data_IF_843590889085
#
_entry.id   IF_843590889085
#
_cell.length_a   1.000
_cell.length_b   1.000
_cell.length_c   1.000
_cell.angle_alpha   90.00
_cell.angle_beta   90.00
_cell.angle_gamma   90.00
#
_symmetry.space_group_name_H-M   'P 1'
#
loop_
_entity.id
_entity.type
_entity.pdbx_description
1 polymer ?
#
# COMPACT_ATOMS: atom_id res chain seq x y z
N UNK A 1 15.27 2.81 13.05
CA UNK A 1 16.22 1.98 13.66
C UNK A 1 16.05 1.57 15.34
N UNK A 2 16.08 2.29 16.62
CA UNK A 2 15.65 1.50 17.75
C UNK A 2 14.81 0.43 18.14
N UNK A 3 13.18 1.01 17.32
CA UNK A 3 12.46 0.24 17.58
C UNK A 3 12.45 -0.96 17.06
N UNK A 4 13.10 -1.29 15.91
CA UNK A 4 13.22 -2.51 15.65
C UNK A 4 14.43 -3.45 15.74
N UNK A 5 15.57 -2.92 16.34
CA UNK A 5 16.46 -3.58 17.16
C UNK A 5 15.81 -4.02 18.88
N UNK A 6 14.74 -3.03 19.65
CA UNK A 6 13.97 -3.30 20.48
C UNK A 6 13.75 -4.83 20.43
N UNK A 7 13.00 -4.24 19.13
CA UNK A 7 11.85 -5.96 18.78
C UNK A 7 12.14 -7.07 18.57
N UNK A 8 13.67 -6.63 18.17
CA UNK A 8 14.35 -7.91 17.93
C UNK A 8 15.28 -8.54 18.53
N UNK A 9 15.43 -7.83 20.05
CA UNK A 9 15.81 -8.23 20.87
C UNK A 9 17.51 -8.70 20.72
N UNK A 10 17.96 -7.37 19.76
CA UNK A 10 19.26 -7.57 19.25
C UNK A 10 20.54 -7.95 20.01
N UNK A 11 20.65 -7.24 21.22
CA UNK A 11 21.59 -7.49 22.31
C UNK A 11 21.50 -8.96 22.93
N UNK A 12 20.49 -9.73 22.86
CA UNK A 12 20.92 -10.87 23.29
C UNK A 12 20.71 -12.04 22.13
N UNK A 13 20.05 -11.55 20.91
CA UNK A 13 20.78 -11.83 19.79
C UNK A 13 22.31 -12.14 19.68
N UNK A 14 22.89 -10.93 19.95
CA UNK A 14 24.38 -11.16 19.42
C UNK A 14 24.94 -11.98 20.71
N UNK A 15 24.62 -12.20 21.84
CA UNK A 15 25.07 -12.61 22.67
C UNK A 15 24.71 -14.48 22.56
N UNK A 16 24.27 -14.47 21.81
CA UNK A 16 23.48 -16.16 21.47
C UNK A 16 24.47 -16.76 20.25
N UNK A 17 24.65 -15.54 19.27
CA UNK A 17 25.22 -15.90 18.03
C UNK A 17 27.56 -15.75 18.40
N UNK A 18 27.78 -15.26 19.40
CA UNK A 18 29.06 -15.18 19.93
C UNK A 18 28.97 -16.68 20.86
N UNK A 19 27.50 -17.42 22.01
CA UNK A 19 27.64 -18.51 22.24
C UNK A 19 28.15 -19.45 21.23
N UNK A 20 27.54 -19.83 20.08
CA UNK A 20 27.39 -20.29 18.90
C UNK A 20 28.72 -20.51 18.23
N UNK A 21 29.28 -19.18 18.19
CA UNK A 21 30.44 -19.21 17.40
C UNK A 21 31.51 -20.45 18.46
N UNK A 22 31.99 -19.70 19.91
CA UNK A 22 32.72 -20.35 21.15
C UNK A 22 32.56 -21.50 21.30
N UNK A 23 31.27 -22.35 20.88
CA UNK A 23 30.91 -24.02 21.11
C UNK A 23 31.42 -24.39 19.74
N UNK A 24 31.70 -23.67 18.61
CA UNK A 24 31.88 -24.72 17.42
C UNK A 24 30.65 -25.06 16.97
N UNK A 25 29.47 -24.52 17.05
CA UNK A 25 28.44 -24.96 16.68
C UNK A 25 28.67 -24.87 15.15
N UNK A 26 27.95 -26.11 14.66
CA UNK A 26 27.67 -26.29 13.06
C UNK A 26 26.57 -25.59 13.05
N UNK A 27 25.43 -25.01 13.30
CA UNK A 27 24.40 -23.97 13.19
C UNK A 27 25.07 -22.75 13.81
N UNK A 28 25.40 -21.88 12.40
CA UNK A 28 25.72 -20.46 13.08
C UNK A 28 24.42 -19.51 13.11
N UNK A 29 24.23 -18.36 13.84
CA UNK A 29 23.62 -17.54 13.86
C UNK A 29 23.83 -16.26 13.05
N UNK A 30 23.02 -15.48 12.36
CA UNK A 30 23.27 -14.51 11.30
C UNK A 30 22.44 -13.20 11.71
N UNK A 31 23.35 -12.20 11.92
CA UNK A 31 21.95 -11.07 12.48
C UNK A 31 21.90 -10.17 11.28
N UNK A 32 21.22 -9.87 10.11
CA UNK A 32 21.61 -8.63 9.29
C UNK A 32 20.48 -7.30 9.57
N UNK A 33 21.01 -6.48 9.29
CA UNK A 33 20.11 -4.99 9.86
C UNK A 33 20.11 -4.34 8.58
N UNK A 34 18.99 -3.56 8.07
CA UNK A 34 19.10 -2.84 6.95
C UNK A 34 18.32 -1.75 7.46
N UNK A 35 18.76 -0.33 6.58
CA UNK A 35 17.88 0.95 6.65
C UNK A 35 17.40 1.19 5.63
N UNK A 36 16.22 1.79 4.98
CA UNK A 36 16.36 2.81 3.94
C UNK A 36 15.56 3.53 3.98
N UNK A 37 15.52 4.32 2.75
CA UNK A 37 14.48 5.75 2.07
C UNK A 37 14.29 5.27 0.86
N UNK A 38 12.69 5.38 0.25
CA UNK A 38 12.89 5.14 -0.54
C UNK A 38 11.78 6.31 -1.61
N UNK A 39 12.29 6.27 -2.89
CA UNK A 39 11.27 7.52 -3.69
C UNK A 39 9.86 6.96 -4.39
N UNK A 40 9.02 7.44 -3.87
CA UNK A 40 7.72 6.75 -4.35
C UNK A 40 7.01 7.96 -5.39
N UNK A 41 6.49 7.24 -6.42
CA UNK A 41 6.07 8.35 -7.33
C UNK A 41 6.79 9.55 -7.91
N UNK A 42 8.01 9.28 -8.26
CA UNK A 42 8.51 10.17 -8.07
C UNK A 42 9.06 11.02 -9.61
N UNK A 43 8.33 9.92 -11.12
CA UNK A 43 8.02 10.21 -12.28
C UNK A 43 6.68 10.53 -11.94
N UNK A 44 5.61 10.57 -11.75
CA UNK A 44 3.83 10.73 -11.80
C UNK A 44 3.41 11.18 -12.51
N UNK A 45 3.15 11.02 -13.83
CA UNK A 45 2.31 12.00 -14.85
C UNK A 45 0.49 12.39 -14.12
N UNK A 46 0.56 12.13 -12.63
CA UNK A 46 -0.77 12.47 -12.02
C UNK A 46 -1.52 10.93 -12.56
N UNK A 47 -2.72 11.17 -11.88
CA UNK A 47 -3.64 10.17 -12.02
C UNK A 47 -5.25 10.34 -11.89
N UNK A 48 -6.10 9.88 -12.72
CA UNK A 48 -7.78 10.10 -13.12
C UNK A 48 -8.30 9.42 -11.94
N UNK A 49 -9.41 10.01 -11.43
CA UNK A 49 -10.76 9.48 -10.71
C UNK A 49 -12.38 9.73 -11.37
N UNK A 50 -12.98 9.17 -11.52
CA UNK A 50 -14.48 9.45 -11.84
C UNK A 50 -15.36 9.16 -11.06
N UNK A 51 -16.23 9.67 -10.60
CA UNK A 51 -17.01 8.74 -9.48
C UNK A 51 -18.46 9.43 -9.78
N UNK A 52 -19.10 8.20 -10.15
CA UNK A 52 -20.77 8.41 -10.75
C UNK A 52 -21.87 7.91 -9.44
N UNK A 53 -22.97 8.63 -9.14
CA UNK A 53 -23.79 8.46 -8.25
C UNK A 53 -24.72 7.88 -9.14
N UNK A 54 -25.61 6.55 -8.83
CA UNK A 54 -26.31 6.19 -9.62
C UNK A 54 -27.93 6.69 -9.05
N UNK A 55 -28.73 6.03 -9.78
CA UNK A 55 -30.36 6.56 -8.91
C UNK A 55 -31.04 5.87 -7.69
N UNK A 56 -29.86 4.86 -7.54
CA UNK A 56 -30.76 4.24 -6.11
C UNK A 56 -29.82 4.83 -5.54
N UNK A 57 -28.60 5.49 -5.50
CA UNK A 57 -27.58 6.46 -4.49
C UNK A 57 -26.81 5.52 -4.33
N UNK A 58 -26.33 4.34 -5.04
CA UNK A 58 -25.08 3.75 -4.92
C UNK A 58 -24.34 4.74 -5.82
N UNK A 59 -22.46 4.67 -5.45
CA UNK A 59 -21.70 5.05 -6.19
C UNK A 59 -21.00 4.28 -6.86
N UNK A 60 -20.51 4.27 -7.74
CA UNK A 60 -19.79 3.64 -8.88
C UNK A 60 -18.11 4.22 -8.96
N UNK A 61 -17.32 4.15 -8.42
CA UNK A 61 -15.78 4.90 -8.79
C UNK A 61 -14.55 3.88 -9.37
N UNK A 62 -14.23 4.90 -10.60
CA UNK A 62 -13.64 4.63 -11.74
C UNK A 62 -11.75 4.77 -11.53
N UNK A 63 -11.17 4.17 -11.64
CA UNK A 63 -9.44 4.37 -11.09
C UNK A 63 -8.61 3.43 -12.52
N UNK A 64 -7.74 4.36 -12.69
CA UNK A 64 -6.73 3.98 -13.95
C UNK A 64 -5.52 3.18 -13.11
N UNK A 65 -5.56 2.80 -11.55
CA UNK A 65 -4.86 2.13 -10.70
C UNK A 65 -5.15 0.60 -10.76
N UNK A 66 -5.03 0.13 -11.72
CA UNK A 66 -5.57 -1.64 -11.41
C UNK A 66 -4.78 -2.08 -10.14
N UNK A 67 -5.71 -3.17 -9.37
CA UNK A 67 -5.33 -3.72 -8.49
C UNK A 67 -4.55 -4.82 -9.11
N UNK A 68 -3.72 -6.00 -8.29
CA UNK A 68 -3.01 -7.07 -8.33
C UNK A 68 -2.74 -8.07 -7.20
N UNK A 69 -4.34 -7.31 -6.29
CA UNK A 69 -3.89 -8.17 -5.29
C UNK A 69 -4.02 -7.02 -3.81
N UNK A 70 -3.36 -6.16 -4.21
CA UNK A 70 -3.34 -4.86 -2.88
C UNK A 70 -4.44 -4.40 -2.33
N UNK A 71 -5.07 -4.82 -2.59
CA UNK A 71 -6.92 -4.47 -1.96
C UNK A 71 -7.35 -3.36 -2.26
N UNK A 72 -6.92 -2.08 -3.67
CA UNK A 72 -7.13 -1.18 -4.24
C UNK A 72 -9.00 -1.23 -4.07
N UNK A 73 -10.23 -2.08 -4.56
CA UNK A 73 -11.02 -1.51 -4.28
C UNK A 73 -11.96 -1.32 -2.71
N UNK A 74 -11.26 -2.64 -1.60
CA UNK A 74 -11.56 -1.75 -0.30
C UNK A 74 -10.56 -0.16 -0.06
N UNK A 75 -9.66 0.24 -0.41
CA UNK A 75 -9.25 0.93 -0.08
C UNK A 75 -9.95 2.43 -1.11
N UNK A 76 -10.38 2.11 -2.43
CA UNK A 76 -11.03 3.19 -2.95
C UNK A 76 -12.46 3.84 -2.06
N UNK A 77 -13.01 2.21 -2.24
CA UNK A 77 -14.54 2.47 -1.26
C UNK A 77 -14.09 3.15 0.34
N UNK A 78 -13.30 2.62 0.85
CA UNK A 78 -12.93 3.55 1.92
C UNK A 78 -13.08 5.18 2.11
N UNK A 79 -11.77 5.58 1.10
CA UNK A 79 -12.03 6.58 0.55
C UNK A 79 -13.30 7.58 0.28
N UNK A 80 -13.85 6.93 -0.87
CA UNK A 80 -15.39 7.46 -1.52
C UNK A 80 -16.22 7.65 -0.10
N UNK A 81 -16.23 6.60 0.34
CA UNK A 81 -17.24 6.14 1.81
C UNK A 81 -16.96 7.39 2.68
N UNK A 82 -15.83 7.43 2.73
CA UNK A 82 -15.23 8.28 4.37
C UNK A 82 -15.49 10.19 3.90
N UNK A 83 -15.83 10.22 2.55
CA UNK A 83 -16.17 11.76 1.91
C UNK A 83 -17.71 11.84 1.49
N UNK A 84 -18.29 10.57 1.21
CA UNK A 84 -19.64 11.35 0.38
C UNK A 84 -20.29 10.20 1.89
N UNK A 85 -20.18 9.95 2.65
CA UNK A 85 -21.19 9.02 3.44
C UNK A 85 -21.95 7.83 2.76
N UNK A 86 -21.83 7.78 1.90
CA UNK A 86 -22.28 6.25 0.87
C UNK A 86 -21.82 5.21 1.87
N UNK A 87 -22.16 4.45 2.33
CA UNK A 87 -21.91 2.88 2.84
C UNK A 87 -20.84 2.39 1.74
N UNK A 88 -19.89 1.81 2.54
CA UNK A 88 -18.69 1.05 1.47
C UNK A 88 -19.45 -0.24 0.76
N UNK A 89 -20.45 -0.66 1.43
CA UNK A 89 -21.11 -1.73 0.69
C UNK A 89 -21.94 -1.43 -0.76
N UNK A 90 -22.49 -0.02 -0.69
CA UNK A 90 -22.59 0.32 -1.99
C UNK A 90 -21.84 1.35 -2.97
N UNK A 91 -20.43 0.96 -2.90
CA UNK A 91 -19.59 1.46 -3.83
C UNK A 91 -19.20 -0.09 -4.68
N UNK A 92 -19.19 0.48 -5.79
CA UNK A 92 -18.65 -0.62 -6.92
C UNK A 92 -17.53 0.32 -7.41
N UNK A 93 -16.26 -0.14 -7.55
CA UNK A 93 -14.74 0.21 -8.09
C UNK A 93 -14.82 -0.91 -9.34
N UNK A 94 -14.32 0.07 -10.57
CA UNK A 94 -14.13 -0.27 -11.97
C UNK A 94 -12.82 -0.01 -12.36
N UNK A 95 -11.93 -0.85 -12.85
CA UNK A 95 -10.69 -0.69 -13.32
C UNK A 95 -10.60 -1.47 -14.45
N UNK A 96 -9.39 -1.40 -15.17
CA UNK A 96 -8.95 -2.85 -16.15
C UNK A 96 -9.63 -2.45 -17.37
N UNK A 97 -10.76 -1.88 -17.71
CA UNK A 97 -11.88 -1.53 -18.43
C UNK A 97 -11.28 -0.16 -19.56
N UNK A 98 -10.43 -0.25 -20.81
CA UNK A 98 -10.33 0.97 -21.29
C UNK A 98 -11.28 1.63 -21.89
N UNK A 99 -12.55 1.17 -22.39
CA UNK A 99 -13.74 1.99 -23.17
C UNK A 99 -14.39 2.85 -21.52
N UNK A 100 -14.22 2.09 -20.34
CA UNK A 100 -14.76 2.69 -19.06
C UNK A 100 -13.87 3.86 -18.44
N UNK A 101 -12.69 3.38 -18.77
CA UNK A 101 -11.41 3.89 -17.84
C UNK A 101 -10.16 4.22 -19.17
N UNK A 102 -10.70 5.32 -19.50
CA UNK A 102 -9.60 5.93 -20.76
C UNK A 102 -8.73 6.72 -20.31
N UNK A 103 -8.24 6.91 -18.89
CA UNK A 103 -7.32 7.72 -18.96
C UNK A 103 -6.75 6.61 -17.44
N UNK A 104 -5.15 6.32 -17.27
CA UNK A 104 -4.69 6.06 -16.08
C UNK A 104 -3.19 5.80 -16.29
N UNK A 105 -2.21 5.94 -14.98
CA UNK A 105 -0.92 5.51 -15.17
C UNK A 105 -0.31 4.31 -14.51
N UNK A 106 -1.87 3.54 -14.03
CA UNK A 106 -1.46 2.20 -14.03
C UNK A 106 -0.97 1.57 -12.30
N UNK A 107 0.06 1.03 -12.00
CA UNK A 107 -0.06 0.71 -10.67
C UNK A 107 1.75 0.11 -10.60
N UNK A 108 2.49 1.22 -10.02
CA UNK A 108 3.76 1.06 -9.76
C UNK A 108 4.68 2.04 -9.22
N UNK A 109 5.88 1.58 -8.70
CA UNK A 109 6.49 2.68 -8.27
C UNK A 109 5.97 3.26 -7.02
N UNK A 110 5.53 2.45 -6.03
CA UNK A 110 4.43 2.36 -4.95
C UNK A 110 3.18 3.76 -4.56
N UNK A 111 2.73 4.13 -6.10
CA UNK A 111 1.91 5.60 -6.27
C UNK A 111 0.74 5.60 -5.89
N UNK A 112 0.12 4.03 -5.70
CA UNK A 112 -1.27 3.94 -6.48
C UNK A 112 -1.94 4.93 -5.15
N UNK A 113 -1.70 4.33 -3.92
CA UNK A 113 -2.88 5.34 -2.90
C UNK A 113 -2.29 6.80 -3.28
N UNK A 114 -1.18 7.17 -3.07
CA UNK A 114 -0.71 8.68 -2.82
C UNK A 114 -1.40 9.47 -4.69
N UNK A 115 -1.32 8.35 -5.51
CA UNK A 115 -1.64 9.17 -6.62
C UNK A 115 -3.29 9.05 -6.76
N UNK A 116 -3.69 7.92 -7.07
CA UNK A 116 -4.86 7.31 -7.11
C UNK A 116 -5.85 7.19 -6.46
N UNK A 117 -5.45 6.89 -5.40
CA UNK A 117 -5.82 7.23 -3.85
C UNK A 117 -6.43 8.51 -3.39
N UNK A 118 -5.60 9.73 -3.86
CA UNK A 118 -5.80 11.03 -3.89
C UNK A 118 -6.74 11.37 -5.09
N UNK A 119 -6.23 10.78 -6.29
CA UNK A 119 -7.37 11.79 -7.02
C UNK A 119 -9.23 10.76 -6.83
N UNK A 120 -9.15 9.94 -5.91
CA UNK A 120 -10.63 9.10 -5.69
C UNK A 120 -10.88 10.35 -4.55
N UNK A 121 -10.33 11.01 -3.45
CA UNK A 121 -10.29 11.93 -2.65
C UNK A 121 -11.15 13.14 -2.94
N UNK A 122 -10.10 13.71 -4.34
CA UNK A 122 -10.66 14.99 -4.36
C UNK A 122 -11.92 14.67 -5.28
N UNK A 123 -11.85 13.91 -6.36
CA UNK A 123 -13.29 13.22 -6.56
C UNK A 123 -14.35 13.31 -5.75
N UNK A 124 -14.31 12.78 -4.93
CA UNK A 124 -15.45 12.78 -3.54
C UNK A 124 -15.61 13.96 -3.33
N UNK A 125 -14.99 14.96 -2.88
CA UNK A 125 -14.65 15.97 -1.90
C UNK A 125 -15.46 17.32 -3.23
N UNK A 126 -14.91 17.28 -4.75
CA UNK A 126 -15.70 17.76 -5.82
C UNK A 126 -17.14 17.34 -5.95
N UNK A 127 -17.73 15.87 -5.68
CA UNK A 127 -18.90 15.50 -5.87
C UNK A 127 -19.73 15.76 -4.96
N UNK A 128 -19.42 15.87 -3.79
CA UNK A 128 -20.12 16.82 -2.35
C UNK A 128 -20.17 17.77 -2.62
N UNK A 129 -19.50 18.69 -2.99
CA UNK A 129 -19.78 20.03 -3.72
C UNK A 129 -20.83 20.29 -4.78
N UNK A 130 -20.22 19.59 -5.58
CA UNK A 130 -21.26 19.72 -6.81
C UNK A 130 -22.67 18.98 -6.06
N UNK A 131 -22.88 18.14 -5.63
CA UNK A 131 -24.25 17.46 -4.71
C UNK A 131 -24.81 19.33 -4.23
N UNK A 132 -23.77 19.52 -3.49
CA UNK A 132 -24.43 20.62 -2.52
C UNK A 132 -25.22 21.88 -2.73
N UNK A 133 -24.94 22.50 -3.98
CA UNK A 133 -25.10 23.35 -5.47
C UNK A 133 -26.09 23.01 -5.82
N UNK A 134 -26.69 21.61 -6.30
CA UNK A 134 -27.39 21.02 -7.05
C UNK A 134 -28.89 20.88 -5.66
N UNK A 135 -28.39 20.11 -4.59
CA UNK A 135 -29.17 20.25 -3.73
C UNK A 135 -30.08 21.53 -2.96
N UNK A 136 -28.91 22.71 -2.92
CA UNK A 136 -29.52 24.20 -2.93
C UNK A 136 -30.78 24.64 -3.67
N UNK A 137 -30.61 24.04 -5.10
CA UNK A 137 -31.60 24.17 -6.04
C UNK A 137 -33.24 23.93 -5.63
N UNK A 138 -32.62 22.34 -5.12
CA UNK A 138 -34.01 21.41 -4.87
C UNK A 138 -34.95 21.97 -3.75
N UNK A 139 -34.00 22.40 -2.94
CA UNK A 139 -34.47 22.89 -1.50
C UNK A 139 -34.81 24.18 -1.45
N UNK A 140 -34.85 25.25 -2.82
CA UNK A 140 -35.74 26.25 -2.92
C UNK A 140 -34.17 27.24 -1.94
N UNK A 141 -33.02 27.04 -1.64
CA UNK A 141 -32.27 27.93 -0.54
C UNK A 141 -31.20 28.50 -1.42
N UNK A 142 -30.49 29.19 -0.44
CA UNK A 142 -28.95 29.60 -1.08
C UNK A 142 -28.14 28.48 -0.91
N UNK A 143 -27.06 28.47 -1.64
CA UNK A 143 -26.07 27.56 -1.44
C UNK A 143 -24.82 27.84 -0.49
N UNK A 144 -24.79 28.42 0.60
CA UNK A 144 -24.39 28.60 1.68
C UNK A 144 -25.00 27.93 3.24
N UNK A 145 -26.39 28.41 2.64
CA UNK A 145 -27.18 27.93 4.00
C UNK A 145 -27.64 26.17 3.48
N UNK A 146 -27.23 25.39 3.02
CA UNK A 146 -26.86 23.91 2.51
C UNK A 146 -26.01 23.42 3.30
N UNK A 147 -26.06 22.19 3.88
CA UNK A 147 -24.71 21.58 4.89
C UNK A 147 -24.60 19.88 4.22
N UNK A 148 -24.26 19.29 3.96
CA UNK A 148 -23.90 17.86 3.92
C UNK A 148 -23.91 17.19 5.51
N UNK A 149 -24.56 16.41 5.50
CA UNK A 149 -24.64 15.53 6.98
C UNK A 149 -24.25 14.58 6.02
N UNK A 150 -22.95 13.63 6.50
CA UNK A 150 -22.07 12.99 6.40
C UNK A 150 -22.95 11.45 7.24
N UNK A 151 -23.55 11.69 8.07
CA UNK A 151 -23.84 10.83 8.99
C UNK A 151 -25.16 9.97 8.37
N UNK A 152 -25.97 11.09 7.93
CA UNK A 152 -27.22 10.50 6.75
C UNK A 152 -27.18 10.22 6.04
N UNK A 153 -25.95 10.76 5.24
CA UNK A 153 -25.19 11.06 3.63
C UNK A 153 -26.89 12.01 2.69
N UNK A 154 -26.93 12.70 3.71
CA UNK A 154 -27.92 13.51 3.05
C UNK A 154 -27.23 15.28 3.00
N UNK A 155 -28.33 16.02 2.30
CA UNK A 155 -27.49 17.35 1.93
C UNK A 155 -29.29 18.09 2.64
N UNK A 156 -28.92 19.11 3.86
CA UNK A 156 -30.52 19.59 4.32
C UNK A 156 -30.13 21.11 4.59
N UNK A 157 -30.63 21.83 4.63
CA UNK A 157 -30.96 23.51 5.42
C UNK A 157 -30.43 23.46 6.69
N UNK A 158 -29.67 24.25 7.41
CA UNK A 158 -28.70 24.36 7.91
C UNK A 158 -29.87 24.83 9.31
N UNK A 159 -29.97 23.95 10.25
CA UNK A 159 -31.63 23.85 11.03
C UNK A 159 -32.59 23.13 10.79
N UNK A 160 -32.71 22.93 9.58
CA UNK A 160 -34.11 21.91 9.28
C UNK A 160 -33.92 20.15 8.54
N UNK A 161 -33.32 20.02 9.33
CA UNK A 161 -32.61 18.78 9.02
C UNK A 161 -33.96 17.36 8.40
N UNK A 162 -34.80 18.06 8.79
CA UNK A 162 -36.05 17.20 8.30
C UNK A 162 -36.55 17.03 7.02
N UNK A 163 -36.18 18.13 6.06
CA UNK A 163 -36.07 18.28 4.70
C UNK A 163 -34.76 18.21 4.50
N UNK A 164 -34.73 17.08 3.87
CA UNK A 164 -33.29 16.42 3.06
C UNK A 164 -33.48 16.07 1.86
N UNK A 165 -32.40 16.13 1.01
CA UNK A 165 -32.23 15.20 -0.33
C UNK A 165 -31.12 14.44 -0.21
N UNK A 166 -30.93 13.29 -0.65
CA UNK A 166 -30.32 12.03 -0.62
C UNK A 166 -29.35 12.20 -1.80
N UNK A 167 -28.55 11.16 -1.93
CA UNK A 167 -27.66 10.83 -3.18
C UNK A 167 -28.68 10.75 -4.20
N UNK A 168 -29.84 9.55 -4.05
CA UNK A 168 -30.93 9.37 -4.96
C UNK A 168 -31.71 10.22 -5.37
N UNK A 169 -32.25 11.38 -4.67
CA UNK A 169 -32.84 12.24 -4.89
C UNK A 169 -32.26 13.15 -6.07
N UNK A 170 -30.85 13.28 -6.19
CA UNK A 170 -30.08 14.16 -6.46
C UNK A 170 -29.51 13.34 -7.90
N UNK A 171 -29.64 12.12 -7.77
CA UNK A 171 -28.89 11.51 -9.10
C UNK A 171 -30.81 11.52 -10.28
N UNK A 172 -31.69 10.73 -9.19
CA UNK A 172 -32.80 11.08 -10.41
C UNK A 172 -32.97 12.50 -11.06
N UNK A 173 -32.99 13.80 -10.12
CA UNK A 173 -33.36 15.00 -10.38
C UNK A 173 -31.96 14.96 -11.35
N UNK A 174 -30.91 15.02 -11.65
CA UNK A 174 -29.59 15.12 -12.58
C UNK A 174 -30.11 14.34 -13.88
N UNK A 175 -30.87 13.21 -13.42
CA UNK A 175 -30.48 12.01 -14.72
C UNK A 175 -30.62 12.61 -16.67
N UNK A 176 -31.65 13.16 -16.35
CA UNK A 176 -31.56 14.36 -17.80
C UNK A 176 -30.84 14.85 -18.10
N UNK A 177 -29.43 15.32 -16.92
CA UNK A 177 -28.84 16.80 -17.45
C UNK A 177 -26.85 15.97 -16.95
N UNK A 178 -27.51 14.50 -17.58
CA UNK A 178 -25.32 13.76 -17.64
C UNK A 178 -25.52 13.37 -16.48
N UNK A 179 -26.54 13.26 -15.56
CA UNK A 179 -26.50 12.34 -14.15
C UNK A 179 -26.09 13.20 -12.84
N UNK A 180 -25.05 12.77 -11.73
CA UNK A 180 -24.26 13.08 -10.69
C UNK A 180 -23.34 12.36 -11.35
N UNK A 181 -22.15 13.18 -11.65
CA UNK A 181 -20.71 12.63 -12.27
C UNK A 181 -19.89 13.94 -12.11
N UNK A 182 -18.68 13.51 -11.39
CA UNK A 182 -17.95 14.11 -10.77
C UNK A 182 -16.41 12.95 -11.41
N UNK A 183 -15.71 13.71 -12.68
CA UNK A 183 -14.35 13.73 -12.98
C UNK A 183 -13.44 14.60 -12.95
N UNK A 184 -11.70 13.68 -12.02
CA UNK A 184 -10.85 14.78 -11.62
C UNK A 184 -9.58 13.89 -12.29
N UNK A 185 -8.46 14.88 -12.59
CA UNK A 185 -7.40 14.76 -12.86
C UNK A 185 -7.14 14.98 -11.47
N UNK A 186 -5.91 14.37 -10.81
CA UNK A 186 -4.25 14.79 -10.20
C UNK A 186 -3.89 14.74 -10.42
N UNK A 187 -2.53 15.87 -10.37
CA UNK A 187 -0.82 15.31 -10.22
C UNK A 187 -0.34 15.90 -8.90
N UNK A 188 0.27 14.94 -8.26
CA UNK A 188 0.65 14.83 -6.82
C UNK A 188 1.88 16.16 -7.12
N UNK A 189 2.44 16.67 -5.81
CA UNK A 189 3.39 18.13 -5.72
C UNK A 189 4.70 17.58 -5.63
N UNK A 190 4.67 16.24 -5.66
CA UNK A 190 5.88 15.52 -6.00
C UNK A 190 6.28 14.53 -5.10
N UNK A 191 7.68 13.47 -5.23
CA UNK A 191 7.73 12.10 -4.32
C UNK A 191 7.06 12.42 -2.89
N UNK A 192 6.95 11.23 -2.43
CA UNK A 192 6.58 10.81 -0.81
C UNK A 192 8.00 9.89 -0.80
N UNK A 193 8.43 9.81 0.27
CA UNK A 193 9.48 9.58 1.07
C UNK A 193 9.42 8.20 1.99
N UNK A 194 8.69 7.25 1.62
CA UNK A 194 8.95 6.16 3.05
C UNK A 194 10.38 5.48 3.82
N UNK A 195 10.09 5.18 4.39
CA UNK A 195 11.61 4.46 5.26
C UNK A 195 11.12 3.96 5.99
N UNK A 196 12.35 3.01 6.29
CA UNK A 196 12.49 1.54 6.89
C UNK A 196 13.36 1.16 7.92
N UNK A 197 13.63 0.12 8.83
CA UNK A 197 14.68 -0.10 9.03
C UNK A 197 14.06 -2.01 9.29
N UNK A 198 14.80 -2.74 9.14
CA UNK A 198 14.90 -4.52 8.80
C UNK A 198 15.54 -5.34 9.77
N UNK A 199 15.20 -6.19 10.41
CA UNK A 199 16.05 -6.68 11.05
C UNK A 199 16.08 -8.53 11.14
N UNK A 200 16.84 -9.07 10.25
CA UNK A 200 16.41 -10.15 9.66
C UNK A 200 17.66 -11.13 10.48
N UNK A 201 17.29 -12.36 11.26
CA UNK A 201 18.14 -13.71 12.02
C UNK A 201 17.53 -14.70 10.76
N UNK A 202 19.00 -15.23 10.84
CA UNK A 202 19.62 -16.45 10.08
C UNK A 202 19.80 -17.20 10.58
N UNK A 203 19.61 -18.49 10.21
CA UNK A 203 20.81 -19.95 10.66
C UNK A 203 21.40 -20.69 9.38
N UNK A 204 22.79 -20.53 9.24
CA UNK A 204 23.54 -21.23 8.68
C UNK A 204 24.08 -22.56 9.21
N UNK A 205 23.90 -23.70 8.39
CA UNK A 205 24.75 -25.02 8.61
C UNK A 205 25.30 -24.61 8.20
N UNK A 206 26.66 -25.38 8.78
CA UNK A 206 28.14 -24.84 7.97
C UNK A 206 28.56 -25.95 7.24
N UNK A 207 28.07 -27.06 7.87
CA UNK A 207 28.42 -28.16 6.92
C UNK A 207 27.71 -28.24 5.42
N UNK A 208 26.41 -27.79 5.32
CA UNK A 208 25.64 -28.28 4.09
C UNK A 208 25.38 -27.19 3.39
N UNK A 209 25.82 -25.98 3.76
CA UNK A 209 25.42 -24.73 3.12
C UNK A 209 23.64 -24.23 3.51
N UNK A 210 23.33 -24.98 3.84
CA UNK A 210 21.43 -24.78 4.19
C UNK A 210 21.40 -23.22 4.78
N UNK A 211 20.90 -22.35 4.45
CA UNK A 211 20.13 -21.25 5.02
C UNK A 211 18.72 -21.26 5.62
N UNK A 212 18.48 -20.79 6.63
CA UNK A 212 16.96 -20.83 7.53
C UNK A 212 16.66 -19.61 7.95
N UNK A 213 15.80 -18.77 7.22
CA UNK A 213 15.50 -17.65 7.85
C UNK A 213 13.93 -18.73 9.10
N UNK A 214 15.00 -17.43 10.19
CA UNK A 214 14.46 -17.73 11.49
C UNK A 214 13.47 -16.81 12.01
N UNK A 215 13.67 -15.39 11.58
CA UNK A 215 13.04 -14.36 12.27
C UNK A 215 13.29 -13.02 11.49
N UNK A 216 12.26 -11.96 10.91
CA UNK A 216 11.95 -10.99 10.67
C UNK A 216 11.27 -9.77 11.66
N UNK A 217 12.20 -9.21 11.75
CA UNK A 217 11.44 -7.63 12.32
C UNK A 217 11.65 -6.22 11.45
N UNK A 218 10.33 -5.87 11.20
CA UNK A 218 10.10 -5.04 10.05
C UNK A 218 9.55 -3.69 10.47
N UNK A 219 10.16 -2.35 10.71
CA UNK A 219 9.76 -0.90 11.01
C UNK A 219 9.38 -0.39 10.06
N UNK A 220 8.69 -0.12 9.28
CA UNK A 220 8.15 0.88 8.52
C UNK A 220 7.11 2.17 8.39
N UNK A 221 7.41 2.88 7.89
CA UNK A 221 6.91 4.32 7.98
C UNK A 221 6.07 4.72 6.73
N UNK A 222 4.96 4.33 6.20
CA UNK A 222 4.04 4.97 5.30
C UNK A 222 2.95 6.29 4.87
N UNK A 223 3.41 6.95 6.11
CA UNK A 223 3.20 8.38 6.30
C UNK A 223 1.74 8.01 6.97
N UNK A 224 0.15 8.65 6.52
CA UNK A 224 -0.70 8.27 7.12
C UNK A 224 -1.27 6.81 6.77
N UNK A 225 -1.46 5.92 8.27
CA UNK A 225 -1.93 4.64 7.55
C UNK A 225 -3.27 4.72 6.69
N UNK A 226 -3.67 3.98 6.41
CA UNK A 226 -5.84 4.44 5.58
C UNK A 226 -6.12 2.68 6.18
N UNK A 227 -5.55 1.68 6.14
CA UNK A 227 -6.02 0.62 6.36
C UNK A 227 -4.90 -0.60 6.88
N UNK A 228 -5.14 -0.90 8.36
CA UNK A 228 -3.72 -1.16 9.15
C UNK A 228 -3.61 -2.66 8.38
N UNK A 229 -4.91 -3.49 8.26
CA UNK A 229 -4.80 -4.96 7.53
C UNK A 229 -3.94 -5.02 6.21
N UNK A 230 -4.33 -4.37 5.27
CA UNK A 230 -4.22 -4.30 3.58
C UNK A 230 -2.51 -3.38 4.33
N UNK A 231 -2.23 -2.74 4.64
CA UNK A 231 -0.86 -2.12 4.62
C UNK A 231 0.20 -3.45 5.38
N UNK A 232 -0.54 -4.04 6.35
CA UNK A 232 0.36 -5.48 6.84
C UNK A 232 0.36 -6.63 5.74
N UNK A 233 -0.41 -6.76 4.65
CA UNK A 233 -0.24 -7.97 3.62
C UNK A 233 0.51 -7.08 2.71
N UNK A 234 0.85 -6.02 2.10
CA UNK A 234 1.45 -5.16 1.51
C UNK A 234 3.01 -5.09 2.17
N UNK A 235 3.49 -5.04 3.30
CA UNK A 235 4.87 -5.30 4.44
C UNK A 235 5.32 -6.79 4.21
N UNK A 236 4.01 -8.13 4.23
CA UNK A 236 4.56 -9.00 4.47
C UNK A 236 4.67 -10.00 3.45
N UNK A 237 4.22 -9.91 1.98
CA UNK A 237 4.21 -9.90 0.62
C UNK A 237 5.63 -9.42 0.02
N UNK A 238 5.83 -8.00 0.80
CA UNK A 238 7.13 -7.67 -0.12
C UNK A 238 8.62 -7.96 0.90
N UNK A 239 8.11 -8.63 1.96
CA UNK A 239 9.82 -8.75 3.08
C UNK A 239 9.47 -10.84 2.07
N UNK A 240 8.66 -11.44 2.07
CA UNK A 240 8.72 -12.44 1.30
C UNK A 240 9.47 -12.78 0.38
N UNK A 241 9.05 -11.40 -0.71
CA UNK A 241 9.67 -11.62 -2.05
C UNK A 241 11.04 -11.10 -1.67
N UNK A 242 11.67 -10.17 -0.92
CA UNK A 242 13.22 -9.89 -0.82
C UNK A 242 13.58 -10.66 -0.15
N UNK A 243 13.01 -11.95 0.72
CA UNK A 243 13.59 -12.96 0.84
C UNK A 243 14.20 -14.14 0.07
N UNK A 244 12.86 -14.28 -0.81
CA UNK A 244 13.50 -15.28 -1.95
C UNK A 244 14.38 -14.49 -2.86
N UNK A 245 14.42 -13.21 -3.14
CA UNK A 245 15.34 -12.51 -3.84
C UNK A 245 17.10 -13.07 -3.33
N UNK A 246 16.85 -12.98 -1.84
CA UNK A 246 18.63 -13.07 -1.54
C UNK A 246 19.12 -14.54 -1.26
N UNK A 247 17.55 -15.46 -0.84
CA UNK A 247 17.80 -17.06 -0.73
C UNK A 247 17.74 -18.23 -1.85
N UNK A 248 16.75 -17.71 -2.95
CA UNK A 248 16.67 -18.58 -3.86
C UNK A 248 16.87 -18.43 -5.09
N UNK A 249 15.87 -17.08 -5.37
CA UNK A 249 15.55 -16.78 -6.85
C UNK A 249 17.20 -16.27 -7.49
N UNK A 250 17.28 -16.77 -8.85
CA UNK A 250 18.42 -17.02 -9.61
C UNK A 250 17.98 -16.60 -11.02
N UNK A 251 18.49 -16.07 -12.28
CA UNK A 251 18.20 -16.07 -13.57
C UNK A 251 19.63 -16.51 -13.81
N UNK A 252 19.82 -17.48 -14.44
CA UNK A 252 21.14 -17.96 -14.70
C UNK A 252 21.22 -17.63 -16.59
N UNK A 253 22.28 -17.88 -17.25
CA UNK A 253 22.47 -17.60 -18.83
C UNK A 253 23.33 -19.03 -19.11
N UNK A 254 23.40 -19.26 -19.86
CA UNK A 254 24.55 -20.02 -20.81
C UNK A 254 25.33 -19.01 -21.41
N UNK A 255 26.90 -19.56 -21.86
CA UNK A 255 28.17 -18.81 -22.55
C UNK A 255 27.24 -17.83 -23.93
N UNK A 256 25.84 -18.23 -24.41
CA UNK A 256 25.45 -17.53 -25.41
C UNK A 256 24.46 -16.33 -25.17
N UNK A 257 24.23 -16.14 -24.04
CA UNK A 257 23.17 -15.24 -23.41
C UNK A 257 21.86 -15.87 -23.33
N UNK A 258 21.38 -17.31 -23.52
CA UNK A 258 20.24 -17.89 -23.47
C UNK A 258 19.84 -18.11 -22.02
N UNK A 259 18.08 -17.96 -21.39
CA UNK A 259 18.76 -17.99 -20.03
C UNK A 259 17.93 -19.86 -19.71
N UNK A 260 18.99 -20.13 -19.06
CA UNK A 260 19.01 -21.84 -18.38
C UNK A 260 17.61 -21.64 -17.54
N UNK A 261 17.33 -20.73 -16.94
CA UNK A 261 16.27 -20.88 -16.14
C UNK A 261 14.98 -20.30 -16.67
N UNK A 262 14.16 -21.34 -17.56
CA UNK A 262 13.56 -20.42 -18.21
C UNK A 262 11.96 -20.93 -18.10
N UNK A 263 11.73 -21.88 -16.86
CA UNK A 263 10.12 -22.58 -16.36
C UNK A 263 10.55 -22.52 -14.85
N UNK A 264 9.22 -22.81 -14.07
CA UNK A 264 9.08 -22.44 -12.85
C UNK A 264 9.32 -24.33 -12.39
N UNK A 265 10.19 -25.10 -12.96
CA UNK A 265 10.80 -26.33 -12.61
C UNK A 265 12.33 -25.47 -11.96
N UNK A 266 13.23 -25.03 -13.06
CA UNK A 266 14.24 -24.42 -12.99
C UNK A 266 14.45 -23.08 -12.04
N UNK A 267 13.29 -22.30 -11.96
CA UNK A 267 13.21 -21.12 -10.98
C UNK A 267 12.52 -21.43 -9.54
N UNK A 268 14.02 -21.74 -9.10
CA UNK A 268 13.10 -21.31 -7.69
C UNK A 268 12.99 -20.29 -7.08
N UNK A 269 11.58 -20.41 -6.48
CA UNK A 269 10.61 -19.28 -5.69
C UNK A 269 10.60 -19.76 -4.47
N UNK A 270 10.31 -18.95 -3.43
CA UNK A 270 9.58 -19.29 -2.08
C UNK A 270 8.24 -19.51 -2.00
N UNK A 271 8.10 -20.87 -0.95
CA UNK A 271 6.81 -21.24 -0.38
C UNK A 271 6.66 -20.39 0.86
N UNK A 272 5.32 -20.70 1.52
CA UNK A 272 4.83 -20.15 2.89
C UNK A 272 5.27 -21.00 4.14
N UNK A 273 6.47 -21.96 3.65
CA UNK A 273 6.26 -22.97 4.43
C UNK A 273 8.27 -23.05 4.70
N UNK A 274 8.85 -22.05 4.07
CA UNK A 274 10.40 -21.60 3.99
C UNK A 274 10.38 -20.45 5.23
N UNK A 275 9.35 -19.78 5.16
CA UNK A 275 9.22 -18.22 5.64
C UNK A 275 8.43 -18.61 7.08
N UNK A 276 9.06 -17.64 7.94
CA UNK A 276 8.75 -17.47 9.60
C UNK A 276 7.37 -16.45 9.51
N UNK A 277 6.70 -16.32 10.60
CA UNK A 277 5.73 -15.73 10.67
C UNK A 277 6.62 -13.91 10.80
N UNK A 278 6.60 -12.73 10.51
CA UNK A 278 7.14 -11.54 10.25
C UNK A 278 6.38 -11.14 11.55
N UNK A 279 7.26 -10.03 12.13
CA UNK A 279 7.07 -9.08 13.11
C UNK A 279 7.01 -7.45 12.45
N UNK A 280 5.28 -6.80 12.41
CA UNK A 280 5.49 -5.68 12.03
C UNK A 280 5.07 -4.72 12.53
N UNK A 281 6.22 -3.33 12.89
CA UNK A 281 5.91 -2.46 14.00
C UNK A 281 5.66 -1.23 12.53
N UNK A 282 4.34 -0.72 12.64
CA UNK A 282 3.97 0.79 11.79
C UNK A 282 4.22 1.72 12.64
N UNK A 283 4.77 2.65 11.63
CA UNK A 283 5.32 4.35 11.79
C UNK A 283 4.31 5.12 11.21
N UNK A 284 3.71 6.18 11.53
CA UNK A 284 3.57 7.15 10.94
C UNK A 284 3.94 8.19 10.95
N UNK A 285 4.23 9.21 10.28
CA UNK A 285 5.08 10.28 9.83
C UNK A 285 4.40 10.70 8.50
N UNK A 286 3.15 11.53 8.89
CA UNK A 286 2.00 11.98 7.46
C UNK A 286 3.04 13.02 6.52
N UNK A 287 3.04 13.08 4.99
CA UNK A 287 3.60 13.77 4.15
C UNK A 287 2.65 14.63 4.13
N UNK A 288 2.87 16.56 3.85
CA UNK A 288 2.31 17.53 3.53
C UNK A 288 2.29 17.63 2.06
N UNK A 289 2.66 16.21 1.13
CA UNK A 289 2.51 16.68 -0.39
C UNK A 289 1.34 16.15 -0.54
N UNK A 290 0.62 15.09 0.21
CA UNK A 290 -0.55 14.99 -0.35
C UNK A 290 -1.94 15.42 0.76
N UNK A 291 -3.11 15.23 0.51
CA UNK A 291 -3.89 15.47 1.48
C UNK A 291 -4.51 14.16 2.85
N UNK A 292 -4.16 12.94 2.09
CA UNK A 292 -4.35 11.94 2.46
C UNK A 292 -3.38 11.60 3.42
N UNK A 293 -2.06 12.55 3.74
CA UNK A 293 -0.91 12.14 4.33
C UNK A 293 -0.40 10.71 4.18
N UNK A 294 -0.36 10.45 2.95
CA UNK A 294 0.16 8.74 2.93
C UNK A 294 1.30 8.98 2.11
N UNK A 295 2.18 8.07 2.35
CA UNK A 295 3.31 7.93 1.71
C UNK A 295 2.86 6.18 0.49
N UNK A 296 3.91 6.06 -0.60
CA UNK A 296 4.23 4.62 -0.86
C UNK A 296 4.41 3.81 -0.13
N UNK A 297 3.47 2.64 -0.04
CA UNK A 297 4.70 1.24 0.50
C UNK A 297 4.96 -0.24 -0.06
N UNK A 298 4.45 0.13 -1.56
CA UNK A 298 4.21 -1.54 -2.27
C UNK A 298 5.65 -2.18 -2.23
N UNK A 299 6.89 -1.35 -2.54
CA UNK A 299 8.06 -2.44 -2.26
C UNK A 299 8.64 -1.77 -1.11
N UNK A 300 8.78 -1.33 0.09
CA UNK A 300 9.10 -0.99 1.15
C UNK A 300 9.39 -2.19 1.45
N UNK A 301 8.79 -3.51 1.53
CA UNK A 301 8.96 -5.09 2.74
C UNK A 301 10.27 -5.18 1.55
N UNK A 302 10.44 -5.46 -0.18
CA UNK A 302 11.24 -5.92 -0.49
C UNK A 302 12.46 -5.51 -0.25
N UNK A 303 12.69 -3.63 -0.42
CA UNK A 303 13.67 -2.82 -0.52
C UNK A 303 14.35 -3.02 0.80
N UNK A 304 13.52 -3.52 2.01
CA UNK A 304 14.43 -3.28 3.30
C UNK A 304 14.80 -4.94 3.62
N UNK A 305 14.18 -5.89 3.56
CA UNK A 305 14.59 -7.58 3.50
C UNK A 305 15.20 -7.89 2.79
N UNK A 306 15.55 -7.73 1.21
CA UNK A 306 16.50 -7.94 0.86
C UNK A 306 18.39 -8.02 1.42
N UNK A 307 18.55 -7.04 1.19
CA UNK A 307 19.82 -6.51 2.28
C UNK A 307 19.79 -6.88 3.73
N UNK A 308 18.79 -7.06 4.69
CA UNK A 308 18.71 -8.01 5.80
C UNK A 308 19.01 -8.74 5.57
N UNK A 309 18.34 -9.58 5.33
CA UNK A 309 18.47 -11.06 4.72
C UNK A 309 19.97 -11.80 4.40
N UNK A 310 20.51 -10.78 2.75
CA UNK A 310 21.92 -11.32 2.54
C UNK A 310 22.77 -10.82 3.73
N UNK A 311 22.76 -9.63 4.18
CA UNK A 311 23.88 -9.53 5.57
C UNK A 311 23.56 -10.41 6.74
N UNK A 312 22.62 -10.92 6.58
CA UNK A 312 22.76 -11.77 8.10
C UNK A 312 23.22 -12.76 7.84
N UNK A 313 23.20 -13.15 6.27
CA UNK A 313 23.99 -14.84 6.07
C UNK A 313 25.58 -14.23 5.97
N UNK A 314 26.06 -13.11 5.39
CA UNK A 314 27.10 -12.94 5.46
C UNK A 314 27.65 -13.07 7.11
N UNK A 315 26.79 -12.19 7.49
CA UNK A 315 27.32 -12.03 9.53
C UNK A 315 27.53 -13.60 9.74
N UNK A 316 26.57 -14.37 9.62
CA UNK A 316 26.71 -15.93 10.32
C UNK A 316 28.20 -16.63 10.06
N UNK A 317 28.71 -15.74 9.05
CA UNK A 317 29.34 -16.79 8.18
C UNK A 317 31.30 -15.73 8.39
N UNK A 318 30.91 -14.22 8.99
CA UNK A 318 32.22 -14.07 8.77
C UNK A 318 33.13 -14.17 9.44
N UNK A 319 33.08 -14.71 10.73
CA UNK A 319 34.05 -15.66 11.56
C UNK A 319 34.75 -16.52 11.10
N UNK A 320 34.87 -17.11 9.72
CA UNK A 320 34.96 -17.87 8.71
C UNK A 320 35.79 -17.02 7.41
N UNK A 321 35.82 -15.91 7.57
CA UNK A 321 36.63 -15.14 6.70
C UNK A 321 35.70 -14.80 5.21
N UNK A 322 34.57 -15.28 5.51
CA UNK A 322 33.46 -14.95 4.20
C UNK A 322 32.75 -13.61 4.18
N UNK A 323 32.93 -13.08 3.27
CA UNK A 323 32.51 -11.11 3.11
C UNK A 323 31.56 -11.41 2.08
#
# INVERSE_FOLDING_TARGET
LNRVLAAADYTKLRAEQAARRASGSVKQLGIGVSVYVEITAGNSSGESAKIEVTQDGRAVVFTGTSPHGQGHVTSWAMIASDTTGIPMDKIDVVWGDTDLVPKGGGTMGSRSLQQGGVAVHVAAGELVEQARKHAARLLEANEEDVVFDKESASFHVTGTPAVAKSWADLSIALAKDGGLIQETDYVSQGATFPFGAHVSVVEVDTETGQVKLLRHVACDDAGKVLNPLLLEGQIHGGIAQGAAQALLEEVRYDSDGNPITSNFADYAFISAAELPSFEVIHMETPTPRNPLGAKGIGESGTIGSTPAVQSAVVDALAHLGIR
#
